data_IF_332794418377
#
_entry.id   IF_332794418377
#
_cell.length_a   1.000
_cell.length_b   1.000
_cell.length_c   1.000
_cell.angle_alpha   90.00
_cell.angle_beta   90.00
_cell.angle_gamma   90.00
#
_symmetry.space_group_name_H-M   'P 1'
#
loop_
_entity.id
_entity.type
_entity.pdbx_description
1 polymer ?
#
# COMPACT_ATOMS: atom_id res chain seq x y z
N UNK A 1 33.79 -27.90 23.93
CA UNK A 1 32.87 -28.02 23.19
C UNK A 1 32.30 -26.67 23.09
N UNK A 2 32.66 -25.87 22.27
CA UNK A 2 31.74 -24.06 22.07
C UNK A 2 30.62 -24.79 20.96
N UNK A 3 29.59 -23.95 21.66
CA UNK A 3 28.07 -24.45 20.77
C UNK A 3 28.45 -23.42 19.66
N UNK A 4 28.53 -23.61 19.13
CA UNK A 4 28.03 -22.64 17.32
C UNK A 4 26.50 -22.01 17.53
N UNK A 5 26.17 -20.71 18.17
CA UNK A 5 25.68 -20.20 17.80
C UNK A 5 25.35 -19.57 16.33
N UNK A 6 24.45 -20.33 16.04
CA UNK A 6 23.47 -20.40 14.30
C UNK A 6 23.23 -19.24 14.15
N UNK A 7 24.44 -17.73 13.98
CA UNK A 7 23.91 -16.79 13.27
C UNK A 7 22.55 -16.73 12.17
N UNK A 8 21.33 -16.61 12.80
CA UNK A 8 20.33 -16.49 11.81
C UNK A 8 20.58 -15.37 11.19
N UNK A 9 20.93 -16.09 9.43
CA UNK A 9 20.76 -15.02 8.20
C UNK A 9 20.21 -14.07 8.33
N UNK A 10 20.04 -12.68 8.54
CA UNK A 10 19.44 -12.17 8.16
C UNK A 10 18.41 -11.86 6.73
N UNK A 11 17.33 -12.41 7.06
CA UNK A 11 16.72 -12.71 5.66
C UNK A 11 15.82 -11.24 5.28
N UNK A 12 16.46 -11.21 3.87
CA UNK A 12 16.10 -10.00 2.95
C UNK A 12 14.82 -10.09 2.58
N UNK A 13 14.57 -8.40 3.17
CA UNK A 13 13.24 -8.07 2.97
C UNK A 13 13.09 -6.97 1.53
N UNK A 14 11.83 -7.76 0.58
CA UNK A 14 11.72 -7.00 -0.58
C UNK A 14 10.85 -5.89 -0.48
N UNK A 15 10.74 -4.84 -0.92
CA UNK A 15 9.97 -3.64 -0.42
C UNK A 15 9.52 -2.93 -1.98
N UNK A 16 8.42 -3.43 -2.17
CA UNK A 16 7.81 -2.40 -3.26
C UNK A 16 7.79 -1.08 -2.94
N UNK A 17 8.18 0.01 -3.35
CA UNK A 17 7.95 1.57 -3.15
C UNK A 17 7.48 2.11 -4.14
N UNK A 18 6.70 3.08 -4.41
CA UNK A 18 6.00 3.86 -5.73
C UNK A 18 7.13 4.28 -5.79
N UNK A 19 7.72 4.51 -7.52
CA UNK A 19 8.70 5.47 -8.12
C UNK A 19 8.81 6.70 -7.81
N UNK A 20 7.72 7.73 -7.24
CA UNK A 20 7.73 8.61 -7.11
C UNK A 20 7.99 9.30 -5.35
N UNK A 21 8.00 7.80 -4.95
CA UNK A 21 8.56 7.90 -3.22
C UNK A 21 9.71 8.53 -2.92
N UNK A 22 9.74 10.04 -3.77
CA UNK A 22 12.00 10.07 -3.32
C UNK A 22 12.07 10.86 -1.82
N UNK A 23 10.76 10.42 -0.91
CA UNK A 23 11.59 10.39 0.43
C UNK A 23 12.19 9.43 1.42
N UNK A 24 13.61 9.69 1.64
CA UNK A 24 14.04 8.51 2.34
C UNK A 24 13.36 8.27 3.72
N UNK A 25 12.40 8.05 3.90
CA UNK A 25 12.12 7.21 5.30
C UNK A 25 13.11 6.37 5.89
N UNK A 26 13.10 6.62 6.99
CA UNK A 26 13.67 5.86 8.13
C UNK A 26 14.04 4.50 7.72
N UNK A 27 12.81 4.03 6.98
CA UNK A 27 12.56 2.55 6.93
C UNK A 27 13.31 2.14 5.55
N UNK A 28 13.47 2.80 4.40
CA UNK A 28 14.17 2.65 3.71
C UNK A 28 15.91 2.31 3.68
N UNK A 29 16.14 3.15 5.06
CA UNK A 29 17.67 2.83 4.95
C UNK A 29 18.14 1.42 6.02
N UNK A 30 17.52 0.83 5.88
CA UNK A 30 17.37 -0.59 7.42
C UNK A 30 18.40 -1.73 6.36
N UNK A 31 19.20 -2.21 7.16
CA UNK A 31 19.99 -3.43 6.75
C UNK A 31 18.92 -4.45 6.57
N UNK A 32 19.32 -5.02 5.17
CA UNK A 32 18.52 -6.44 4.98
C UNK A 32 17.57 -5.72 3.65
N UNK A 33 16.80 -4.29 4.17
CA UNK A 33 15.73 -3.81 2.46
C UNK A 33 16.31 -3.84 1.72
N UNK A 34 15.46 -4.39 0.69
CA UNK A 34 16.03 -4.13 -0.84
C UNK A 34 14.80 -3.95 -1.27
N UNK A 35 15.20 -1.87 -2.08
CA UNK A 35 13.88 -1.51 -2.37
C UNK A 35 13.54 -1.90 -4.02
N UNK A 36 12.46 -1.97 -4.05
CA UNK A 36 12.07 -2.07 -5.64
C UNK A 36 11.19 -0.73 -5.86
N UNK A 37 11.26 -0.11 -7.08
CA UNK A 37 10.63 0.88 -7.30
C UNK A 37 9.30 -0.20 -8.36
N UNK A 38 7.98 -0.02 -7.97
CA UNK A 38 6.85 0.00 -8.84
C UNK A 38 6.38 1.25 -9.27
N UNK A 39 5.57 0.83 -10.88
CA UNK A 39 4.95 2.02 -11.43
C UNK A 39 3.34 1.44 -11.47
N UNK A 40 2.38 2.29 -11.43
CA UNK A 40 1.21 1.79 -11.71
C UNK A 40 0.52 2.28 -12.95
N UNK A 41 0.75 1.47 -13.77
CA UNK A 41 0.62 1.68 -15.83
C UNK A 41 -1.00 1.09 -15.15
N UNK A 42 -1.61 0.99 -16.62
CA UNK A 42 -3.05 -0.31 -16.49
C UNK A 42 -2.97 -1.60 -15.60
N UNK A 43 -1.86 -1.41 -15.72
CA UNK A 43 -1.11 -2.76 -14.54
C UNK A 43 -0.31 -2.23 -13.89
N UNK A 44 -0.21 -3.26 -12.96
CA UNK A 44 1.54 -3.02 -11.73
C UNK A 44 2.41 -3.84 -12.26
N UNK A 45 3.75 -2.76 -12.73
CA UNK A 45 4.72 -3.24 -13.16
C UNK A 45 5.54 -3.23 -11.95
N UNK A 46 6.00 -4.26 -11.50
CA UNK A 46 7.40 -3.98 -10.59
C UNK A 46 8.53 -4.64 -11.64
N UNK A 47 9.58 -4.17 -10.71
CA UNK A 47 10.99 -4.95 -11.88
C UNK A 47 11.30 -6.32 -10.95
N UNK A 48 10.55 -6.74 -10.83
CA UNK A 48 10.92 -8.48 -10.09
C UNK A 48 10.54 -9.25 -10.80
N UNK A 49 11.55 -10.22 -10.89
CA UNK A 49 11.47 -11.56 -11.31
C UNK A 49 10.83 -12.66 -10.12
N UNK A 50 9.59 -13.31 -10.41
CA UNK A 50 8.62 -14.05 -9.76
C UNK A 50 8.78 -14.39 -8.63
N UNK A 51 10.01 -14.99 -7.95
CA UNK A 51 10.29 -15.96 -7.05
C UNK A 51 10.31 -15.68 -5.49
N UNK A 52 9.98 -14.24 -5.09
CA UNK A 52 9.77 -14.09 -4.03
C UNK A 52 8.48 -13.52 -3.64
N UNK A 53 8.05 -13.20 -2.74
CA UNK A 53 6.68 -12.37 -2.15
C UNK A 53 7.36 -11.03 -1.59
N UNK A 54 6.73 -9.60 -2.57
CA UNK A 54 7.06 -8.67 -2.11
C UNK A 54 6.09 -8.22 -1.21
N UNK A 55 6.20 -7.00 -0.37
CA UNK A 55 5.52 -6.60 1.00
C UNK A 55 5.61 -5.01 0.14
N UNK A 56 4.32 -4.67 -0.04
CA UNK A 56 3.15 -3.64 -0.54
C UNK A 56 3.73 -1.86 -0.09
N UNK A 57 4.38 -1.03 0.19
CA UNK A 57 4.32 -0.15 0.48
C UNK A 57 3.67 1.32 -0.37
N UNK A 58 2.51 1.24 0.36
CA UNK A 58 1.78 2.53 0.09
C UNK A 58 1.32 4.02 0.90
N UNK A 59 1.78 5.05 0.64
CA UNK A 59 1.71 6.11 1.55
C UNK A 59 0.00 6.76 1.21
N UNK A 60 -0.13 6.63 2.62
CA UNK A 60 -1.23 7.62 2.69
C UNK A 60 -2.56 7.30 2.18
N UNK A 61 -2.95 8.28 0.98
CA UNK A 61 -4.39 7.92 0.76
C UNK A 61 -4.21 6.83 -0.62
N UNK A 62 -2.85 6.86 -1.50
CA UNK A 62 -2.46 5.12 -1.33
C UNK A 62 -2.60 3.94 -1.04
N UNK A 63 -3.19 3.73 0.34
CA UNK A 63 -3.48 2.85 0.74
C UNK A 63 -4.33 2.10 0.58
N UNK A 64 -5.83 3.10 -0.45
CA UNK A 64 -7.10 2.48 -0.58
C UNK A 64 -6.77 1.97 -2.04
N UNK A 65 -5.87 2.43 -2.67
CA UNK A 65 -5.62 1.78 -4.08
C UNK A 65 -5.12 0.27 -3.63
N UNK A 66 -3.81 0.67 -2.77
CA UNK A 66 -2.93 -0.54 -2.66
C UNK A 66 -4.14 -1.96 -2.14
N UNK A 67 -5.15 -1.61 -1.21
CA UNK A 67 -5.92 -2.73 -0.71
C UNK A 67 -6.59 -3.10 -2.13
N UNK A 68 -7.38 -2.24 -2.90
CA UNK A 68 -8.10 -2.90 -4.00
C UNK A 68 -7.32 -3.51 -4.83
N UNK A 69 -6.11 -3.71 -4.92
CA UNK A 69 -5.23 -4.36 -6.02
C UNK A 69 -4.89 -5.34 -5.07
N UNK A 70 -4.64 -5.50 -4.33
CA UNK A 70 -4.21 -6.72 -3.40
C UNK A 70 -5.42 -7.94 -3.16
N UNK A 71 -6.83 -7.24 -2.81
CA UNK A 71 -7.82 -8.24 -2.89
C UNK A 71 -7.94 -8.62 -4.18
N UNK A 72 -7.71 -7.96 -5.11
CA UNK A 72 -7.45 -8.82 -6.69
C UNK A 72 -6.23 -9.34 -6.84
N UNK A 73 -5.71 -9.28 -6.10
CA UNK A 73 -4.18 -10.32 -6.89
C UNK A 73 -3.49 -10.31 -5.60
N UNK A 74 -4.03 -11.51 -4.95
CA UNK A 74 -3.76 -11.80 -3.40
C UNK A 74 -2.27 -12.79 -3.28
N UNK A 75 -1.87 -12.83 -4.30
CA UNK A 75 -0.74 -13.85 -4.40
C UNK A 75 0.70 -12.79 -4.81
N UNK A 76 0.61 -11.55 -5.43
CA UNK A 76 1.66 -10.74 -5.77
C UNK A 76 2.21 -10.43 -4.89
N UNK A 77 1.87 -9.98 -3.19
CA UNK A 77 2.46 -9.77 -2.38
C UNK A 77 2.23 -10.42 -1.17
N UNK A 78 2.88 -10.38 0.13
CA UNK A 78 2.99 -10.82 1.00
C UNK A 78 2.33 -10.03 2.44
N UNK A 79 2.70 -8.58 2.05
CA UNK A 79 1.92 -8.39 3.46
C UNK A 79 1.61 -6.65 2.51
N UNK A 80 1.24 -5.49 3.08
CA UNK A 80 0.86 -4.62 2.76
C UNK A 80 1.61 -3.57 4.37
N UNK A 81 2.45 -2.52 3.78
CA UNK A 81 2.70 -1.31 4.48
C UNK A 81 2.49 -0.52 3.93
N UNK A 82 1.22 0.68 4.77
CA UNK A 82 0.82 1.68 4.75
C UNK A 82 1.28 2.97 5.94
N UNK A 83 1.56 4.08 5.22
CA UNK A 83 2.38 5.03 5.84
C UNK A 83 1.58 6.18 5.96
N UNK A 84 1.70 6.88 6.90
CA UNK A 84 1.19 8.46 7.07
C UNK A 84 -0.42 8.35 7.17
N UNK A 85 -1.50 9.29 6.40
CA UNK A 85 -2.39 9.36 7.60
C UNK A 85 -4.05 8.63 7.27
N UNK A 86 -4.30 7.89 8.52
CA UNK A 86 -5.16 7.24 8.17
C UNK A 86 -6.30 7.08 7.74
N UNK A 87 -6.64 6.99 6.05
CA UNK A 87 -7.36 7.40 5.43
C UNK A 87 -8.90 6.29 5.47
N UNK A 88 -8.39 5.29 6.02
CA UNK A 88 -9.34 4.32 6.37
C UNK A 88 -9.87 4.49 7.95
N UNK A 89 -10.03 5.30 8.70
CA UNK A 89 -11.12 5.52 9.65
C UNK A 89 -12.45 5.65 9.38
N UNK A 90 -13.21 5.22 10.18
CA UNK A 90 -14.96 5.14 9.89
C UNK A 90 -14.92 6.73 9.63
N UNK A 91 -14.68 7.71 9.93
CA UNK A 91 -15.15 9.11 9.26
C UNK A 91 -14.67 9.53 8.02
N UNK A 92 -13.03 9.29 8.19
CA UNK A 92 -12.05 9.33 6.47
C UNK A 92 -12.79 8.70 5.38
N UNK A 93 -13.59 7.53 5.45
CA UNK A 93 -14.24 6.58 5.00
C UNK A 93 -16.18 7.41 4.51
N UNK A 94 -16.44 7.99 5.70
CA UNK A 94 -17.47 8.53 5.61
C UNK A 94 -17.69 9.40 4.29
N UNK A 95 -16.54 10.50 5.04
CA UNK A 95 -16.18 11.77 4.21
C UNK A 95 -15.87 11.65 2.66
N UNK A 96 -14.81 10.55 2.68
CA UNK A 96 -14.49 9.63 0.86
C UNK A 96 -16.12 9.71 0.65
N UNK A 97 -16.88 8.78 0.98
CA UNK A 97 -18.09 8.39 0.36
C UNK A 97 -19.07 9.43 0.03
N UNK A 98 -18.61 10.29 0.68
CA UNK A 98 -19.89 11.53 0.38
C UNK A 98 -19.48 12.48 -0.70
N UNK A 99 -18.51 12.80 -0.85
CA UNK A 99 -17.15 13.43 -1.73
C UNK A 99 -17.37 12.41 -2.88
N UNK A 100 -16.97 10.95 -3.01
CA UNK A 100 -17.56 10.28 -4.71
C UNK A 100 -18.94 10.30 -4.75
N UNK A 101 -20.10 10.76 -3.57
CA UNK A 101 -21.62 10.37 -3.97
C UNK A 101 -21.68 12.02 -4.69
N UNK A 102 -21.05 12.86 -4.23
CA UNK A 102 -21.03 14.61 -5.18
C UNK A 102 -20.70 14.37 -6.62
N UNK A 103 -19.28 13.46 -6.80
CA UNK A 103 -18.91 13.27 -8.07
C UNK A 103 -19.26 12.75 -8.67
N UNK A 104 -19.73 11.49 -8.09
CA UNK A 104 -20.79 10.72 -9.02
C UNK A 104 -22.39 11.38 -9.78
N UNK A 105 -22.59 12.58 -9.24
CA UNK A 105 -23.73 13.19 -9.33
C UNK A 105 -23.52 14.61 -10.06
N UNK A 106 -22.12 14.79 -10.55
CA UNK A 106 -21.70 15.82 -11.10
C UNK A 106 -21.55 15.35 -12.47
N UNK A 107 -20.43 14.37 -12.41
CA UNK A 107 -19.39 14.03 -13.86
C UNK A 107 -20.17 12.50 -14.39
N UNK A 108 -20.70 11.42 -13.26
CA UNK A 108 -21.19 10.45 -13.96
C UNK A 108 -20.75 9.12 -13.04
N UNK A 109 -20.53 7.99 -13.63
CA UNK A 109 -20.14 6.95 -12.79
C UNK A 109 -18.84 6.58 -13.25
N UNK A 110 -19.06 6.32 -14.40
CA UNK A 110 -17.38 5.72 -15.17
C UNK A 110 -16.75 6.39 -15.45
N UNK A 111 -16.83 7.48 -14.99
CA UNK A 111 -15.20 8.50 -15.33
C UNK A 111 -14.56 8.69 -13.69
N UNK A 112 -13.05 8.61 -13.79
CA UNK A 112 -12.65 8.95 -12.70
C UNK A 112 -12.78 10.31 -11.65
N UNK A 113 -12.58 10.07 -10.43
CA UNK A 113 -12.86 10.82 -9.53
C UNK A 113 -11.29 12.13 -9.57
N UNK A 114 -11.77 13.19 -9.82
CA UNK A 114 -10.36 14.41 -10.22
C UNK A 114 -9.73 14.58 -8.52
N UNK A 115 -10.67 14.26 -7.26
CA UNK A 115 -9.88 14.48 -5.98
C UNK A 115 -9.32 13.57 -6.08
N UNK A 116 -9.62 12.10 -6.51
CA UNK A 116 -8.65 10.93 -5.93
C UNK A 116 -7.56 11.21 -7.06
N UNK A 117 -8.00 11.37 -8.11
CA UNK A 117 -6.36 11.59 -9.22
C UNK A 117 -5.50 12.50 -8.83
N UNK A 118 -6.16 13.85 -8.13
CA UNK A 118 -5.16 14.42 -7.43
C UNK A 118 -4.60 14.12 -6.56
N UNK A 119 -5.32 13.15 -5.34
CA UNK A 119 -4.27 12.77 -4.18
C UNK A 119 -3.29 11.59 -4.71
N UNK A 120 -3.33 10.54 -6.22
CA UNK A 120 -2.57 10.22 -6.32
C UNK A 120 -1.10 10.16 -7.16
N UNK A 121 -1.82 11.66 -7.89
CA UNK A 121 -0.34 12.28 -8.49
C UNK A 121 0.54 12.52 -7.69
N UNK A 122 -0.03 12.69 -6.39
CA UNK A 122 1.18 13.46 -5.45
C UNK A 122 2.64 11.86 -5.34
N UNK A 123 1.80 10.30 -5.31
CA UNK A 123 2.58 9.15 -5.88
C UNK A 123 2.98 8.38 -6.52
N UNK A 124 2.23 9.22 -8.00
CA UNK A 124 2.29 8.46 -9.51
C UNK A 124 3.02 9.56 -10.81
N UNK A 125 3.43 9.36 -11.42
CA UNK A 125 4.02 9.83 -12.54
C UNK A 125 2.86 10.28 -13.42
N UNK A 126 2.55 11.27 -14.04
CA UNK A 126 1.29 12.17 -14.41
C UNK A 126 0.76 11.50 -15.50
N UNK A 127 1.11 10.44 -16.16
CA UNK A 127 1.09 10.12 -17.47
C UNK A 127 0.49 8.21 -17.05
N UNK A 128 0.45 7.82 -16.36
CA UNK A 128 0.75 6.50 -16.25
C UNK A 128 -0.72 5.69 -15.41
N UNK A 129 -1.51 6.64 -15.33
CA UNK A 129 -2.70 6.12 -14.03
C UNK A 129 -4.13 5.69 -14.62
N UNK A 130 -4.26 4.70 -14.59
CA UNK A 130 -5.64 4.59 -14.48
C UNK A 130 -6.44 4.44 -13.59
N UNK A 131 -7.00 5.79 -12.93
CA UNK A 131 -7.95 6.01 -12.25
C UNK A 131 -9.27 5.51 -12.12
N UNK A 132 -9.26 4.40 -11.29
CA UNK A 132 -10.70 3.70 -11.14
C UNK A 132 -11.77 4.71 -11.07
N UNK A 133 -12.65 4.22 -12.21
CA UNK A 133 -14.10 5.09 -11.99
C UNK A 133 -14.31 5.25 -10.54
N UNK A 134 -15.37 6.66 -10.55
CA UNK A 134 -16.05 7.00 -9.11
C UNK A 134 -16.78 5.97 -8.62
N UNK A 135 -17.81 5.36 -9.57
CA UNK A 135 -18.38 4.00 -9.33
C UNK A 135 -18.04 3.10 -8.75
N UNK A 136 -16.26 2.52 -8.86
CA UNK A 136 -15.84 1.54 -8.33
C UNK A 136 -15.05 1.73 -7.09
N UNK A 137 -14.96 3.26 -6.94
CA UNK A 137 -14.48 3.71 -5.63
C UNK A 137 -15.42 3.83 -4.86
N UNK A 138 -16.71 4.20 -5.24
CA UNK A 138 -17.78 4.72 -3.98
C UNK A 138 -18.31 2.68 -3.86
N UNK A 139 -18.26 1.59 -4.38
CA UNK A 139 -18.04 0.59 -4.14
C UNK A 139 -17.19 -0.10 -3.55
N UNK A 140 -15.82 0.13 -3.51
CA UNK A 140 -14.87 -0.42 -2.22
C UNK A 140 -15.06 0.12 -1.45
N UNK A 141 -15.64 1.60 -1.17
CA UNK A 141 -15.32 1.97 0.04
C UNK A 141 -16.91 1.84 0.85
N UNK A 142 -17.89 1.55 0.59
CA UNK A 142 -19.13 0.81 0.74
C UNK A 142 -18.37 -0.41 1.42
N UNK A 143 -17.93 -0.91 1.18
CA UNK A 143 -17.53 -2.51 0.90
C UNK A 143 -16.21 -2.63 1.91
N UNK A 144 -15.45 -1.56 2.17
CA UNK A 144 -14.15 -1.86 2.72
C UNK A 144 -13.61 -2.79 4.08
N UNK A 145 -14.52 -2.96 4.61
CA UNK A 145 -14.51 -3.97 6.20
C UNK A 145 -14.95 -4.77 5.71
N UNK A 146 -15.68 -5.57 4.20
CA UNK A 146 -15.93 -6.70 4.08
C UNK A 146 -14.40 -6.74 3.25
N UNK A 147 -13.80 -6.39 2.33
CA UNK A 147 -12.67 -6.03 1.66
C UNK A 147 -11.59 -6.55 2.41
N UNK A 148 -11.26 -5.76 3.91
CA UNK A 148 -10.28 -5.81 4.84
C UNK A 148 -10.44 -7.56 5.24
N UNK A 149 -11.68 -7.96 5.38
CA UNK A 149 -12.58 -9.61 6.12
C UNK A 149 -11.43 -10.70 4.82
N UNK A 150 -11.37 -9.82 3.65
CA UNK A 150 -11.04 -11.16 2.91
C UNK A 150 -9.75 -11.09 2.36
N UNK A 151 -8.71 -9.91 2.86
CA UNK A 151 -7.19 -9.84 2.61
C UNK A 151 -6.69 -10.68 3.66
N UNK A 152 -6.08 -12.05 2.41
CA UNK A 152 -5.33 -12.85 2.81
C UNK A 152 -4.09 -12.25 3.62
N UNK A 153 -3.63 -11.34 3.65
CA UNK A 153 -2.08 -10.64 3.96
C UNK A 153 -2.11 -10.02 4.90
N UNK A 154 -1.41 -9.41 5.96
CA UNK A 154 -1.23 -8.64 6.44
C UNK A 154 -1.34 -7.18 5.85
N UNK A 155 -1.47 -6.22 6.91
CA UNK A 155 -1.56 -4.67 6.69
C UNK A 155 -1.47 -4.63 8.12
N UNK A 156 -0.02 -3.60 7.67
CA UNK A 156 0.24 -2.82 8.52
C UNK A 156 0.34 -1.23 8.57
N UNK A 157 -0.05 -0.21 9.33
CA UNK A 157 -0.04 0.82 9.36
C UNK A 157 1.09 1.92 10.09
N UNK A 158 1.67 2.16 9.54
CA UNK A 158 2.62 3.27 9.92
C UNK A 158 2.81 4.81 10.33
N UNK A 159 2.00 5.02 11.02
CA UNK A 159 2.04 6.60 11.90
C UNK A 159 2.79 7.45 12.12
N UNK A 160 2.70 9.26 11.57
CA UNK A 160 4.22 9.59 11.73
C UNK A 160 4.61 9.77 13.25
N UNK A 161 3.31 9.86 14.20
CA UNK A 161 3.05 9.91 15.50
C UNK A 161 3.83 8.92 16.88
N UNK A 162 4.00 7.45 16.11
CA UNK A 162 4.14 6.34 17.04
C UNK A 162 5.49 5.90 15.93
N UNK A 163 6.20 6.31 15.32
CA UNK A 163 7.04 5.45 14.02
C UNK A 163 8.47 4.70 14.48
N UNK A 164 9.23 5.33 15.54
CA UNK A 164 10.16 4.59 16.03
C UNK A 164 10.39 3.56 16.93
N UNK A 165 9.06 3.06 17.47
CA UNK A 165 8.89 1.96 18.25
C UNK A 165 8.16 1.27 17.04
N UNK A 166 7.22 1.36 16.33
CA UNK A 166 6.67 0.32 15.16
C UNK A 166 7.63 -0.13 14.39
N UNK A 167 8.18 0.63 13.83
CA UNK A 167 8.99 0.41 12.28
C UNK A 167 10.00 -0.83 12.86
N UNK A 168 10.35 -0.88 14.01
CA UNK A 168 11.37 -2.31 14.45
C UNK A 168 10.63 -3.50 14.63
N UNK A 169 9.10 -3.57 15.37
CA UNK A 169 8.31 -4.61 15.63
C UNK A 169 7.79 -5.06 14.33
N UNK A 170 7.37 -4.36 13.16
CA UNK A 170 6.96 -4.07 12.16
C UNK A 170 7.65 -5.30 10.83
N UNK A 171 9.08 -4.54 11.38
CA UNK A 171 9.99 -5.40 10.57
C UNK A 171 10.31 -6.79 11.12
N UNK A 172 10.29 -6.97 12.75
CA UNK A 172 10.24 -8.33 13.40
C UNK A 172 9.43 -8.93 12.72
N UNK A 173 8.06 -8.24 12.66
CA UNK A 173 6.57 -9.10 12.07
C UNK A 173 6.92 -9.40 10.59
N UNK A 174 7.61 -8.89 9.76
CA UNK A 174 7.97 -9.31 8.52
C UNK A 174 9.02 -10.00 8.36
N UNK A 175 9.63 -10.37 9.29
CA UNK A 175 10.51 -11.09 8.93
C UNK A 175 10.36 -13.06 9.63
N UNK A 176 9.28 -12.67 10.05
CA UNK A 176 8.45 -14.13 10.93
C UNK A 176 7.76 -14.41 9.98
N UNK A 177 6.98 -13.43 8.90
CA UNK A 177 6.26 -14.16 7.57
C UNK A 177 6.94 -14.42 6.28
N UNK A 178 8.38 -14.43 6.28
CA UNK A 178 8.98 -15.03 4.87
C UNK A 178 9.85 -16.59 5.26
#
# INVERSE_FOLDING_TARGET
MQKNILSRSKKQIFLAVPETCSQTLPLFSIPGITLHFYRIKPTYQCNIGPKRKTILYAPSFFALWALYYAVKNPSLFSSIVCYGKQWTSPLALMWLKLRLQNDRRLMGSDVPSPMIMKALRQHVTTNDYSALPIGMWLHFVKNYKMNCKNLSIPLFWLDHCKNKINIQKIISKLQDEI
#
